data_IF_023358324801
#
_entry.id   IF_023358324801
#
_cell.length_a   1.000
_cell.length_b   1.000
_cell.length_c   1.000
_cell.angle_alpha   90.00
_cell.angle_beta   90.00
_cell.angle_gamma   90.00
#
_symmetry.space_group_name_H-M   'P 1'
#
loop_
_entity.id
_entity.type
_entity.pdbx_description
1 polymer ?
#
# COMPACT_ATOMS: atom_id res chain seq x y z
N UNK A 1 -21.33 14.72 -5.96
CA UNK A 1 -20.67 15.35 -7.24
C UNK A 1 -18.95 15.11 -6.44
N UNK A 2 -18.20 14.79 -5.89
CA UNK A 2 -16.85 14.33 -5.64
C UNK A 2 -16.60 12.97 -6.44
N UNK A 3 -17.55 12.13 -6.32
CA UNK A 3 -18.15 10.97 -7.28
C UNK A 3 -17.77 11.02 -8.03
N UNK A 4 -18.52 12.01 -9.08
CA UNK A 4 -18.66 12.04 -10.65
C UNK A 4 -17.43 12.58 -11.37
N UNK A 5 -16.63 13.70 -10.56
CA UNK A 5 -15.24 14.23 -10.73
C UNK A 5 -13.96 13.25 -11.19
N UNK A 6 -14.20 12.54 -9.76
CA UNK A 6 -13.39 11.30 -9.78
C UNK A 6 -13.36 10.29 -11.17
N UNK A 7 -14.11 10.25 -11.69
CA UNK A 7 -14.61 9.00 -13.05
C UNK A 7 -14.27 10.28 -14.51
N UNK A 8 -14.55 11.13 -14.68
CA UNK A 8 -14.52 11.61 -15.45
C UNK A 8 -12.48 11.49 -15.86
N UNK A 9 -11.73 12.05 -14.74
CA UNK A 9 -10.34 12.23 -14.59
C UNK A 9 -9.72 10.56 -15.23
N UNK A 10 -10.67 9.47 -14.83
CA UNK A 10 -10.11 8.58 -15.32
C UNK A 10 -10.53 7.76 -17.07
N UNK A 11 -11.19 8.64 -17.51
CA UNK A 11 -11.51 8.53 -18.89
C UNK A 11 -11.02 9.20 -19.46
N UNK A 12 -10.13 10.43 -19.19
CA UNK A 12 -9.78 11.47 -20.00
C UNK A 12 -8.56 11.48 -20.71
N UNK A 13 -7.72 10.06 -20.51
CA UNK A 13 -6.18 9.96 -20.89
C UNK A 13 -6.33 8.69 -22.35
N UNK A 14 -6.32 8.95 -23.60
CA UNK A 14 -6.39 8.38 -24.63
C UNK A 14 -5.16 7.77 -25.03
N UNK A 15 -4.29 6.53 -24.87
CA UNK A 15 -3.34 5.93 -24.62
C UNK A 15 -2.56 5.50 -23.73
N UNK A 16 -3.25 5.54 -22.53
CA UNK A 16 -2.87 5.49 -21.14
C UNK A 16 -2.53 3.41 -20.63
N UNK A 17 -1.17 2.77 -20.71
CA UNK A 17 -1.81 1.81 -20.56
C UNK A 17 -2.51 1.31 -19.01
N UNK A 18 -2.66 0.11 -19.00
CA UNK A 18 -3.22 0.04 -17.62
C UNK A 18 -2.52 0.61 -16.26
N UNK A 19 -1.47 0.37 -16.44
CA UNK A 19 -0.22 0.97 -15.24
C UNK A 19 -0.46 2.14 -15.09
N UNK A 20 -1.26 3.32 -16.09
CA UNK A 20 -1.20 4.61 -15.71
C UNK A 20 -2.24 4.65 -15.13
N UNK A 21 -3.62 3.85 -14.98
CA UNK A 21 -4.76 4.35 -14.37
C UNK A 21 -4.36 3.93 -13.07
N UNK A 22 -3.51 2.41 -12.97
CA UNK A 22 -3.00 2.47 -12.02
C UNK A 22 -2.37 3.28 -10.95
N UNK A 23 -1.26 3.78 -11.15
CA UNK A 23 -0.90 5.12 -10.61
C UNK A 23 -1.49 6.58 -10.23
N UNK A 24 -2.38 6.55 -11.74
CA UNK A 24 -3.48 7.59 -10.91
C UNK A 24 -4.30 7.05 -9.39
N UNK A 25 -4.64 5.94 -9.76
CA UNK A 25 -5.48 5.86 -8.24
C UNK A 25 -4.61 5.50 -7.49
N UNK A 26 -3.12 4.91 -7.20
CA UNK A 26 -1.94 5.11 -6.45
C UNK A 26 -1.78 6.33 -6.05
N UNK A 27 -1.92 7.16 -6.56
CA UNK A 27 -1.71 8.80 -6.16
C UNK A 27 -2.84 9.19 -5.36
N UNK A 28 -4.39 9.16 -5.95
CA UNK A 28 -5.45 9.28 -5.16
C UNK A 28 -5.71 8.83 -3.67
N UNK A 29 -5.16 7.15 -3.75
CA UNK A 29 -5.25 6.82 -2.45
C UNK A 29 -4.18 7.37 -1.28
N UNK A 30 -3.22 8.11 -2.13
CA UNK A 30 -1.80 8.59 -1.29
C UNK A 30 -2.46 9.79 -0.50
N UNK A 31 -3.27 10.50 -1.19
CA UNK A 31 -3.71 11.94 -0.96
C UNK A 31 -4.62 11.73 -0.31
N UNK A 32 -5.70 10.76 -0.21
CA UNK A 32 -6.85 10.36 1.11
C UNK A 32 -6.46 9.34 2.21
N UNK A 33 -4.78 8.96 2.72
CA UNK A 33 -4.37 8.15 3.52
C UNK A 33 -3.66 9.15 4.35
N UNK A 34 -3.36 10.94 3.63
CA UNK A 34 -2.66 11.64 4.75
C UNK A 34 -3.08 12.46 5.70
N UNK A 35 -4.03 12.23 6.40
CA UNK A 35 -4.60 12.39 7.65
C UNK A 35 -3.96 11.57 8.59
N UNK A 36 -2.73 11.60 9.75
CA UNK A 36 -2.58 11.37 10.91
C UNK A 36 -3.38 11.30 11.66
N UNK A 37 -3.97 10.04 12.52
CA UNK A 37 -4.74 10.47 13.13
C UNK A 37 -4.50 11.46 14.58
N UNK A 38 -4.60 12.32 15.63
CA UNK A 38 -4.26 12.87 16.55
C UNK A 38 -3.66 12.06 17.46
N UNK A 39 -2.44 12.29 17.44
CA UNK A 39 -1.43 11.21 18.50
C UNK A 39 -1.89 11.90 20.12
N UNK A 40 -1.88 10.56 20.78
CA UNK A 40 -2.25 10.21 21.89
C UNK A 40 -1.00 10.06 22.35
N UNK A 41 -0.93 10.99 24.04
CA UNK A 41 0.76 11.16 24.19
C UNK A 41 1.84 10.49 24.56
N UNK A 42 1.77 9.68 24.14
CA UNK A 42 3.49 8.93 23.93
C UNK A 42 3.05 8.20 22.42
N UNK A 43 3.07 9.26 21.65
CA UNK A 43 3.39 9.37 20.28
C UNK A 43 4.65 8.16 19.48
N UNK A 44 4.32 7.31 18.34
CA UNK A 44 5.49 7.16 17.76
C UNK A 44 7.18 7.40 18.07
N UNK A 45 7.86 7.25 18.00
CA UNK A 45 9.27 7.66 18.35
C UNK A 45 9.44 8.54 16.60
N UNK A 46 9.85 9.82 16.20
CA UNK A 46 9.87 10.63 15.35
C UNK A 46 10.38 9.39 14.42
N UNK A 47 11.36 9.22 14.63
CA UNK A 47 11.62 8.19 13.14
C UNK A 47 10.89 6.78 12.67
N UNK A 48 10.43 6.55 13.16
CA UNK A 48 9.44 5.63 12.82
C UNK A 48 8.04 6.50 11.84
N UNK A 49 7.52 7.49 12.31
CA UNK A 49 6.29 8.23 11.14
C UNK A 49 8.20 8.35 9.88
N UNK A 50 9.05 8.72 10.26
CA UNK A 50 10.06 9.14 8.66
C UNK A 50 10.51 7.86 8.02
N UNK A 51 10.36 6.79 8.79
CA UNK A 51 10.49 5.39 8.28
C UNK A 51 9.71 4.88 7.23
N UNK A 52 8.02 5.36 7.63
CA UNK A 52 6.67 4.51 7.07
C UNK A 52 6.54 5.37 6.19
N UNK A 53 6.63 6.83 6.03
CA UNK A 53 6.43 8.10 4.88
C UNK A 53 7.19 7.49 3.65
N UNK A 54 8.19 6.72 3.38
CA UNK A 54 8.60 5.95 2.25
C UNK A 54 8.44 4.91 2.00
N UNK A 55 8.26 4.38 2.88
CA UNK A 55 7.27 2.91 2.79
C UNK A 55 5.78 3.22 2.05
N UNK A 56 5.01 4.01 2.73
CA UNK A 56 3.79 4.32 1.96
C UNK A 56 3.93 4.88 0.79
N UNK A 57 4.76 5.82 0.16
CA UNK A 57 4.76 6.60 -0.86
C UNK A 57 5.52 5.61 -1.55
N UNK A 58 5.99 4.50 -1.67
CA UNK A 58 6.85 3.71 -2.75
C UNK A 58 6.60 2.01 -2.23
N UNK A 59 5.08 1.54 -2.26
CA UNK A 59 5.09 0.51 -1.46
C UNK A 59 4.86 -0.85 -3.46
N UNK A 60 5.23 -0.24 -4.75
CA UNK A 60 4.85 -0.92 -5.46
C UNK A 60 6.40 -1.30 -5.72
N UNK A 61 7.20 -0.43 -5.62
CA UNK A 61 9.01 -0.71 -5.47
C UNK A 61 9.89 -1.82 -4.62
N UNK A 62 10.39 -2.36 -5.51
CA UNK A 62 11.12 -2.97 -4.10
C UNK A 62 11.95 -2.25 -3.18
N UNK A 63 11.53 -2.50 -1.65
CA UNK A 63 11.61 -1.89 -0.52
C UNK A 63 12.78 -2.38 0.48
N UNK A 64 14.05 -1.99 0.58
CA UNK A 64 14.78 -2.96 1.48
C UNK A 64 14.88 -2.12 2.97
N UNK A 65 14.84 -3.05 3.98
CA UNK A 65 15.26 -2.76 5.14
C UNK A 65 16.15 -1.38 5.27
N UNK A 66 17.01 -1.87 4.93
CA UNK A 66 18.33 -0.83 4.83
C UNK A 66 18.48 0.57 4.04
N UNK A 67 17.06 0.22 3.36
CA UNK A 67 16.89 2.47 2.38
C UNK A 67 15.95 2.54 3.26
N UNK A 68 15.19 1.87 4.20
CA UNK A 68 14.23 2.16 4.99
C UNK A 68 14.68 3.28 6.07
N UNK A 69 15.72 2.50 6.41
CA UNK A 69 16.48 2.73 7.65
C UNK A 69 17.22 4.04 7.45
N UNK A 70 18.36 4.06 6.37
CA UNK A 70 18.59 5.11 5.85
C UNK A 70 18.01 6.37 5.79
N UNK A 71 17.05 6.58 4.89
CA UNK A 71 15.63 7.69 4.75
C UNK A 71 15.31 7.78 6.00
N UNK A 72 14.81 7.52 7.56
CA UNK A 72 14.54 7.19 8.46
C UNK A 72 15.74 7.90 9.67
N UNK A 73 16.96 8.03 8.78
CA UNK A 73 18.54 8.24 9.75
C UNK A 73 18.48 7.59 10.88
N UNK A 74 18.57 5.93 10.81
CA UNK A 74 18.57 5.21 12.02
C UNK A 74 19.06 3.90 11.85
N UNK A 75 20.26 3.03 12.42
CA UNK A 75 20.82 2.24 12.48
C UNK A 75 19.37 1.06 12.06
N UNK A 76 19.78 -0.28 11.26
CA UNK A 76 19.00 -1.28 11.05
C UNK A 76 18.70 -1.66 12.04
N UNK A 77 19.11 -1.97 13.08
CA UNK A 77 18.73 -2.72 14.42
C UNK A 77 17.72 -1.58 15.53
N UNK A 78 17.95 -0.50 15.42
CA UNK A 78 17.37 0.57 15.76
C UNK A 78 15.71 0.37 15.19
N UNK A 79 15.61 0.32 13.46
CA UNK A 79 14.14 0.40 12.75
C UNK A 79 13.66 -0.92 12.85
N UNK A 80 14.19 -2.30 13.43
CA UNK A 80 13.47 -3.04 13.92
C UNK A 80 12.74 -3.51 15.00
N UNK A 81 13.94 -2.34 16.28
CA UNK A 81 12.67 -2.00 17.14
C UNK A 81 11.88 -0.96 17.21
N UNK A 82 12.20 -0.16 16.60
CA UNK A 82 10.56 0.69 16.38
C UNK A 82 9.86 -0.04 15.73
N UNK A 83 9.63 -0.41 14.91
CA UNK A 83 8.64 -1.22 13.94
C UNK A 83 7.76 -2.69 14.90
N UNK A 84 8.75 -3.26 15.92
CA UNK A 84 8.14 -4.36 16.80
C UNK A 84 7.52 -3.22 18.10
N UNK A 85 7.87 -1.94 18.15
CA UNK A 85 7.60 -1.94 19.46
C UNK A 85 6.56 -0.42 19.19
N UNK A 86 6.07 -0.58 17.77
CA UNK A 86 5.14 0.59 17.06
C UNK A 86 3.68 -0.62 16.64
N UNK A 87 4.25 -1.52 16.03
CA UNK A 87 2.98 -2.07 15.34
C UNK A 87 2.95 -3.75 15.80
N UNK A 88 3.99 -4.35 17.05
CA UNK A 88 4.42 -5.72 17.07
C UNK A 88 5.07 -6.41 16.07
N UNK A 89 5.25 -6.13 14.42
CA UNK A 89 5.61 -6.90 13.39
C UNK A 89 7.02 -6.34 13.59
N UNK A 90 7.91 -7.00 11.94
CA UNK A 90 8.82 -6.26 11.41
C UNK A 90 8.23 -5.98 10.44
N UNK A 91 9.75 -4.89 9.99
CA UNK A 91 9.33 -3.99 8.96
C UNK A 91 8.87 -4.30 7.54
N UNK A 92 9.33 -5.96 7.44
CA UNK A 92 8.70 -6.70 6.05
C UNK A 92 7.16 -6.89 6.31
N UNK A 93 7.51 -7.69 7.65
CA UNK A 93 5.53 -7.82 7.74
C UNK A 93 5.11 -6.58 7.53
N UNK A 94 4.96 -5.37 8.37
CA UNK A 94 4.32 -4.19 7.93
C UNK A 94 4.22 -3.87 6.65
N UNK A 95 5.02 -3.80 5.92
CA UNK A 95 5.17 -3.51 4.21
C UNK A 95 4.11 -4.37 3.53
N UNK A 96 4.44 -5.56 3.71
CA UNK A 96 3.73 -6.98 3.14
C UNK A 96 2.08 -6.64 3.54
N UNK A 97 2.16 -6.33 4.89
CA UNK A 97 0.31 -5.85 5.61
C UNK A 97 -0.22 -4.73 4.48
N UNK A 98 0.64 -3.33 4.27
CA UNK A 98 0.17 -2.37 3.41
C UNK A 98 0.35 -2.82 2.01
N UNK A 99 0.63 -3.42 1.40
CA UNK A 99 0.15 -3.80 -0.01
C UNK A 99 -0.96 -4.79 -0.09
N UNK A 100 -1.32 -5.51 0.41
CA UNK A 100 -2.54 -5.91 0.73
C UNK A 100 -3.87 -5.34 1.02
N UNK A 101 -3.28 -4.67 2.11
CA UNK A 101 -4.59 -3.31 2.36
C UNK A 101 -4.67 -2.56 1.04
N UNK A 102 -3.25 -2.50 0.28
CA UNK A 102 -3.78 -1.16 -0.67
C UNK A 102 -4.45 -2.06 -2.03
N UNK A 103 -3.87 -3.33 -1.94
CA UNK A 103 -4.32 -4.57 -3.00
C UNK A 103 -6.03 -4.63 -2.54
N UNK A 104 -6.62 -4.86 -1.47
CA UNK A 104 -8.05 -4.71 -0.98
C UNK A 104 -8.94 -4.03 -1.56
N UNK A 105 -7.90 -2.81 -1.51
CA UNK A 105 -8.89 -1.37 -1.56
C UNK A 105 -9.38 -1.60 -3.44
N UNK A 106 -8.07 -1.58 -4.05
CA UNK A 106 -7.98 -1.83 -5.31
C UNK A 106 -9.27 -2.44 -6.07
N UNK A 107 -9.21 -3.95 -5.65
CA UNK A 107 -10.15 -4.90 -5.67
C UNK A 107 -11.01 -4.85 -5.83
N UNK A 108 -11.30 -3.97 -4.49
CA UNK A 108 -13.27 -3.26 -4.55
C UNK A 108 -13.36 -2.15 -5.02
N UNK A 109 -12.55 -1.12 -5.26
CA UNK A 109 -13.09 0.25 -5.88
C UNK A 109 -12.85 0.39 -7.40
N UNK A 110 -11.87 -0.18 -7.84
CA UNK A 110 -11.34 -0.22 -9.62
C UNK A 110 -11.15 -1.48 -10.19
N UNK A 111 -11.67 -1.10 -11.65
CA UNK A 111 -11.69 -1.39 -12.48
C UNK A 111 -10.56 -2.53 -13.29
N UNK A 112 -9.13 -2.40 -12.39
CA UNK A 112 -8.52 -3.36 -12.79
C UNK A 112 -8.10 -4.65 -13.51
N UNK A 113 -7.75 -4.99 -13.63
CA UNK A 113 -7.12 -6.59 -14.00
C UNK A 113 -5.90 -7.15 -13.36
N UNK A 114 -6.49 -8.09 -12.27
CA UNK A 114 -5.94 -9.07 -10.83
C UNK A 114 -4.22 -8.65 -11.04
N UNK A 115 -3.95 -9.19 -12.30
CA UNK A 115 -2.50 -9.01 -12.59
C UNK A 115 -1.96 -7.40 -12.11
N UNK A 116 -2.76 -6.19 -12.80
CA UNK A 116 -2.57 -5.00 -12.74
C UNK A 116 -2.31 -5.08 -11.59
N UNK A 117 -3.17 -5.08 -10.29
CA UNK A 117 -3.15 -4.20 -9.11
C UNK A 117 -2.21 -5.49 -8.66
N UNK A 118 -1.89 -6.89 -8.59
CA UNK A 118 -0.65 -7.22 -7.86
C UNK A 118 0.59 -6.95 -8.45
N UNK A 119 0.88 -6.42 -9.53
CA UNK A 119 2.00 -5.45 -9.70
C UNK A 119 2.31 -3.94 -9.49
N UNK A 120 0.94 -3.28 -9.31
CA UNK A 120 1.10 -1.61 -8.52
C UNK A 120 1.05 -1.79 -7.15
N UNK A 121 0.84 -2.79 -6.17
CA UNK A 121 1.50 -3.29 -4.93
C UNK A 121 2.73 -3.76 -4.98
N UNK A 122 3.44 -3.86 -5.92
CA UNK A 122 4.85 -4.35 -5.70
C UNK A 122 4.86 -5.91 -5.44
N UNK A 123 3.78 -6.73 -5.64
CA UNK A 123 3.23 -7.81 -5.96
C UNK A 123 3.51 -8.90 -7.39
N UNK A 124 4.66 -8.97 -7.71
CA UNK A 124 4.59 -9.24 -9.37
C UNK A 124 4.18 -10.75 -10.12
N UNK A 125 4.41 -11.45 -8.46
CA UNK A 125 4.16 -13.18 -8.98
C UNK A 125 2.73 -13.40 -8.57
N UNK A 126 1.93 -13.54 -9.36
CA UNK A 126 0.63 -13.53 -9.40
C UNK A 126 0.36 -14.99 -8.23
N UNK A 127 1.42 -15.98 -8.27
CA UNK A 127 0.97 -16.99 -7.02
C UNK A 127 0.98 -16.74 -5.88
N UNK A 128 1.99 -15.81 -5.39
CA UNK A 128 2.40 -15.25 -4.54
C UNK A 128 1.28 -14.30 -3.95
N UNK A 129 1.26 -13.19 -5.23
CA UNK A 129 -0.32 -12.67 -4.93
C UNK A 129 -1.42 -13.18 -4.49
N UNK A 130 -1.96 -14.39 -5.24
CA UNK A 130 -2.78 -15.16 -4.72
C UNK A 130 -2.85 -15.86 -3.31
N UNK A 131 -1.64 -15.99 -3.04
CA UNK A 131 -1.44 -16.90 -1.93
C UNK A 131 -1.67 -16.05 -0.67
N UNK A 132 -0.86 -14.46 -0.72
CA UNK A 132 -1.30 -13.57 0.30
C UNK A 132 -2.51 -13.17 0.20
N UNK A 133 -3.34 -12.97 -0.24
CA UNK A 133 -4.40 -12.39 0.03
C UNK A 133 -5.40 -13.38 0.31
N UNK A 134 -5.08 -14.96 0.29
CA UNK A 134 -6.01 -15.97 0.52
C UNK A 134 -5.19 -15.79 2.51
N UNK A 135 -3.99 -15.74 2.39
CA UNK A 135 -3.77 -15.70 4.32
C UNK A 135 -4.00 -14.31 4.74
N UNK A 136 -3.61 -13.49 4.43
CA UNK A 136 -3.84 -12.03 4.88
C UNK A 136 -5.04 -11.49 5.15
N UNK A 137 -5.95 -11.98 4.15
CA UNK A 137 -7.19 -11.50 3.38
C UNK A 137 -8.40 -12.33 3.73
N UNK A 138 -8.06 -13.32 3.90
CA UNK A 138 -9.28 -14.65 4.63
C UNK A 138 -9.83 -15.49 2.98
N UNK A 139 -9.52 -14.61 1.36
CA UNK A 139 -10.17 -14.81 0.03
C UNK A 139 -9.33 -14.87 -0.75
N UNK A 140 -9.05 -15.31 -1.96
CA UNK A 140 -8.58 -15.22 -3.32
C UNK A 140 -8.95 -13.57 -3.75
N UNK A 141 -8.33 -13.34 -4.51
CA UNK A 141 -8.42 -11.89 -5.60
C UNK A 141 -9.71 -11.76 -6.00
N UNK A 142 -10.15 -12.37 -6.63
CA UNK A 142 -11.52 -13.23 -7.70
C UNK A 142 -12.66 -12.81 -6.38
N UNK A 143 -12.19 -13.37 -5.28
CA UNK A 143 -13.30 -13.91 -4.46
C UNK A 143 -13.84 -12.44 -3.20
N UNK A 144 -12.71 -11.43 -3.01
CA UNK A 144 -12.57 -10.35 -3.02
C UNK A 144 -13.30 -9.02 -3.44
N UNK A 145 -13.45 -9.55 -5.03
CA UNK A 145 -13.21 -8.56 -6.09
C UNK A 145 -14.52 -8.89 -5.52
N UNK A 146 -15.49 -10.23 -5.89
CA UNK A 146 -17.38 -10.24 -6.18
C UNK A 146 -17.98 -9.96 -4.67
N UNK A 147 -17.25 -9.72 -3.39
CA UNK A 147 -18.11 -9.49 -2.55
C UNK A 147 -18.36 -7.84 -2.81
N UNK A 148 -19.79 -7.99 -2.20
CA UNK A 148 -20.53 -6.72 -2.06
C UNK A 148 -20.00 -5.88 -0.83
N UNK A 149 -20.01 -4.68 -0.84
CA UNK A 149 -19.42 -3.18 -0.20
C UNK A 149 -20.41 -3.30 1.14
#
# INVERSE_FOLDING_TARGET
>A
MLTSLLREAVVAVPGSTERTRAEVWAALWRITRLTPAPAERHGPHPAFGAAVAPVEAHLAEPLTVPEIARAAGVSHNHLIRLFRAATGDTVVAYVRHRRLDRAHHLLRAATLSIPAIAASVGIRDLQSFNKACRRELGASPRALRASPS
#
